data_IF_965868902664
#
_entry.id   IF_965868902664
#
_cell.length_a   1.000
_cell.length_b   1.000
_cell.length_c   1.000
_cell.angle_alpha   90.00
_cell.angle_beta   90.00
_cell.angle_gamma   90.00
#
_symmetry.space_group_name_H-M   'P 1'
#
loop_
_entity.id
_entity.type
_entity.pdbx_description
1 polymer ?
#
# COMPACT_ATOMS: atom_id res chain seq x y z
N UNK A 1 61.81 22.27 42.29
CA UNK A 1 60.64 23.36 42.14
C UNK A 1 61.03 23.80 40.66
N UNK A 2 59.31 23.67 39.88
CA UNK A 2 59.17 24.44 39.07
C UNK A 2 60.23 24.80 37.76
N UNK A 3 59.36 24.29 36.75
CA UNK A 3 58.23 24.38 35.75
C UNK A 3 58.77 25.05 34.31
N UNK A 4 58.66 24.72 33.14
CA UNK A 4 58.43 24.94 32.11
C UNK A 4 58.97 26.33 31.23
N UNK A 5 58.83 26.38 29.55
CA UNK A 5 57.71 26.16 28.78
C UNK A 5 58.61 25.72 27.20
N UNK A 6 57.63 24.97 27.12
CA UNK A 6 58.00 24.31 25.55
C UNK A 6 56.71 25.41 24.50
N UNK A 7 57.46 25.47 23.47
CA UNK A 7 56.86 26.22 22.11
C UNK A 7 57.02 25.49 20.94
N UNK A 8 55.87 26.26 20.42
CA UNK A 8 55.43 25.22 18.62
C UNK A 8 55.21 24.19 18.46
N UNK A 9 53.55 23.91 17.63
CA UNK A 9 52.86 23.10 17.33
C UNK A 9 51.76 23.81 16.55
N UNK A 10 51.70 23.93 15.53
CA UNK A 10 50.77 24.90 14.46
C UNK A 10 49.69 23.35 14.30
N UNK A 11 48.76 23.09 14.78
CA UNK A 11 47.81 22.64 14.45
C UNK A 11 47.00 23.16 13.14
N UNK A 12 47.07 22.80 12.06
CA UNK A 12 46.06 22.77 10.72
C UNK A 12 44.74 21.72 11.16
N UNK A 13 43.96 22.54 11.48
CA UNK A 13 42.69 22.24 11.60
C UNK A 13 42.27 21.87 9.88
N UNK A 14 42.31 20.25 10.05
CA UNK A 14 41.16 20.20 8.98
C UNK A 14 39.78 19.91 9.03
N UNK A 15 39.24 21.08 8.85
CA UNK A 15 37.59 21.38 8.67
C UNK A 15 37.12 19.97 8.20
N UNK A 16 36.81 18.49 8.65
CA UNK A 16 36.05 17.75 7.93
C UNK A 16 34.58 18.85 7.77
N UNK A 17 34.06 18.79 6.34
CA UNK A 17 32.93 19.19 6.13
C UNK A 17 32.09 17.81 6.90
N UNK A 18 31.30 18.34 7.28
CA UNK A 18 30.08 17.97 7.83
C UNK A 18 29.38 17.07 6.54
N UNK A 19 29.39 16.26 5.84
CA UNK A 19 28.08 15.88 4.62
C UNK A 19 26.86 15.77 5.33
N UNK A 20 26.61 17.10 4.52
CA UNK A 20 24.67 17.24 5.04
C UNK A 20 24.18 15.77 4.73
N UNK A 21 23.52 15.17 5.89
CA UNK A 21 22.45 14.17 5.44
C UNK A 21 21.56 14.45 4.49
N UNK A 22 21.78 14.08 3.35
CA UNK A 22 20.87 14.22 2.25
C UNK A 22 19.55 14.47 2.70
N UNK A 23 18.39 15.83 2.36
CA UNK A 23 17.31 15.73 3.13
C UNK A 23 16.22 15.19 1.90
N UNK A 24 15.04 14.82 2.74
CA UNK A 24 14.07 13.71 1.70
C UNK A 24 13.39 14.92 0.79
N UNK A 25 13.54 14.67 -0.81
CA UNK A 25 12.45 15.16 -1.60
C UNK A 25 10.93 15.08 -0.97
N UNK A 26 10.48 16.76 -0.83
CA UNK A 26 9.16 16.94 -0.74
C UNK A 26 8.05 16.50 -1.82
N UNK A 27 7.18 16.33 -0.97
CA UNK A 27 5.79 15.99 -2.28
C UNK A 27 5.52 17.30 -3.15
N UNK A 28 5.19 17.69 -3.74
CA UNK A 28 4.89 18.95 -4.68
C UNK A 28 4.12 18.84 -5.47
N UNK A 29 2.92 19.84 -5.73
CA UNK A 29 1.86 20.10 -6.77
C UNK A 29 2.63 20.62 -8.24
N UNK A 30 2.10 19.82 -9.09
CA UNK A 30 2.44 19.88 -10.79
C UNK A 30 3.49 19.10 -11.06
N UNK A 31 4.23 18.62 -10.65
CA UNK A 31 5.08 17.04 -10.86
C UNK A 31 3.95 15.94 -11.85
N UNK A 32 4.63 16.34 -13.06
CA UNK A 32 3.94 15.35 -13.98
C UNK A 32 3.82 13.93 -14.06
N UNK A 33 3.23 13.39 -13.81
CA UNK A 33 3.76 11.36 -13.88
C UNK A 33 4.43 10.97 -15.12
N UNK A 34 5.09 10.13 -15.28
CA UNK A 34 5.64 9.70 -16.51
C UNK A 34 5.91 8.38 -16.88
N UNK A 35 5.30 7.69 -17.04
CA UNK A 35 5.27 6.29 -17.83
C UNK A 35 6.31 5.74 -18.99
N UNK A 36 6.95 4.91 -18.94
CA UNK A 36 6.98 3.51 -17.78
C UNK A 36 7.97 4.07 -16.55
N UNK A 37 8.44 5.36 -16.43
CA UNK A 37 9.49 5.55 -15.61
C UNK A 37 9.19 5.43 -14.14
N UNK A 38 7.61 6.40 -13.56
CA UNK A 38 7.20 6.27 -12.67
C UNK A 38 6.44 4.91 -11.78
N UNK A 39 6.33 4.05 -13.01
CA UNK A 39 5.95 2.69 -12.41
C UNK A 39 7.06 1.96 -11.78
N UNK A 40 8.56 2.42 -12.02
CA UNK A 40 9.65 1.84 -11.10
C UNK A 40 10.07 2.58 -10.05
N UNK A 41 10.26 2.39 -9.06
CA UNK A 41 10.62 2.83 -7.90
C UNK A 41 11.69 3.95 -7.52
N UNK A 42 11.22 4.89 -6.50
CA UNK A 42 11.60 6.46 -6.75
C UNK A 42 12.51 6.42 -5.00
N UNK A 43 13.13 5.89 -5.23
CA UNK A 43 14.46 5.49 -3.95
C UNK A 43 14.61 6.87 -2.82
N UNK A 44 14.95 8.10 -3.60
CA UNK A 44 15.22 9.56 -3.25
C UNK A 44 14.20 9.43 -1.60
N UNK A 45 12.43 9.22 -2.25
CA UNK A 45 11.70 9.47 -1.23
C UNK A 45 11.71 8.15 -0.15
N UNK A 46 11.03 8.93 1.18
CA UNK A 46 11.20 7.74 2.16
C UNK A 46 10.23 6.28 2.20
N UNK A 47 9.31 6.93 2.01
CA UNK A 47 8.35 5.33 1.52
C UNK A 47 7.96 5.53 0.20
N UNK A 48 7.70 4.29 -0.09
CA UNK A 48 6.99 3.71 -1.23
C UNK A 48 6.20 2.67 -1.51
N UNK A 49 4.96 2.16 -2.13
CA UNK A 49 4.30 1.37 -2.27
C UNK A 49 3.50 0.57 -3.41
N UNK A 50 3.62 -0.67 -3.67
CA UNK A 50 2.93 -1.79 -4.83
C UNK A 50 1.61 -2.43 -3.91
N UNK A 51 0.91 -1.89 -3.85
CA UNK A 51 -0.24 -2.82 -3.43
C UNK A 51 -1.21 -3.03 -4.47
N UNK A 52 -1.03 -4.68 -4.32
CA UNK A 52 -2.44 -5.04 -5.17
C UNK A 52 -3.27 -5.88 -4.88
N UNK A 53 -4.47 -6.00 -5.02
CA UNK A 53 -5.76 -6.12 -4.28
C UNK A 53 -6.57 -6.85 -5.63
N UNK A 54 -7.35 -7.92 -4.89
CA UNK A 54 -8.65 -8.26 -6.27
C UNK A 54 -9.12 -9.49 -5.35
N UNK A 55 -10.03 -10.04 -6.75
CA UNK A 55 -10.72 -11.00 -6.76
C UNK A 55 -10.65 -11.87 -7.73
N UNK A 56 -10.75 -13.14 -7.14
CA UNK A 56 -10.16 -13.91 -8.26
C UNK A 56 -11.29 -15.44 -8.11
N UNK A 57 -11.47 -16.03 -8.96
CA UNK A 57 -12.17 -17.21 -9.27
C UNK A 57 -11.77 -18.67 -10.21
N UNK A 58 -11.75 -19.32 -9.57
CA UNK A 58 -11.60 -20.95 -9.82
C UNK A 58 -12.61 -21.35 -11.27
N UNK A 59 -12.05 -22.40 -11.70
CA UNK A 59 -13.15 -23.00 -12.70
C UNK A 59 -14.66 -23.56 -12.29
N UNK A 60 -14.65 -23.70 -10.88
CA UNK A 60 -15.79 -24.23 -10.33
C UNK A 60 -16.63 -23.03 -9.68
N UNK A 61 -16.24 -22.06 -9.99
CA UNK A 61 -16.66 -20.95 -9.59
C UNK A 61 -16.61 -20.18 -7.82
N UNK A 62 -15.93 -21.11 -7.80
CA UNK A 62 -14.97 -20.35 -5.91
C UNK A 62 -14.69 -19.09 -6.09
N UNK A 63 -14.79 -17.89 -5.12
CA UNK A 63 -14.43 -16.85 -4.95
C UNK A 63 -13.34 -16.98 -4.46
N UNK A 64 -12.17 -15.84 -4.38
CA UNK A 64 -11.00 -15.74 -3.23
C UNK A 64 -10.84 -14.42 -3.29
N UNK A 65 -10.34 -14.18 -2.28
CA UNK A 65 -9.08 -12.52 -2.45
C UNK A 65 -7.76 -12.99 -2.45
N UNK A 66 -7.60 -12.14 -3.07
CA UNK A 66 -5.89 -12.41 -3.09
C UNK A 66 -5.03 -10.87 -2.89
N UNK A 67 -4.29 -10.51 -2.04
CA UNK A 67 -4.13 -9.29 -1.86
C UNK A 67 -2.28 -9.24 -2.28
N UNK A 68 -1.31 -8.55 -2.04
CA UNK A 68 0.06 -8.71 -2.43
C UNK A 68 0.44 -7.12 -2.47
N UNK A 69 1.30 -6.89 -1.29
CA UNK A 69 1.96 -5.65 -0.71
C UNK A 69 3.17 -6.04 -0.66
N UNK A 70 4.40 -4.58 -1.59
CA UNK A 70 5.75 -4.54 -1.42
C UNK A 70 5.90 -3.11 -0.98
N UNK A 71 6.28 -2.83 0.58
CA UNK A 71 6.65 -1.42 0.65
C UNK A 71 8.20 -1.21 1.02
N UNK A 72 8.58 -0.41 0.27
CA UNK A 72 9.87 0.37 0.58
C UNK A 72 10.01 1.37 1.40
N UNK A 73 10.94 1.31 2.53
CA UNK A 73 10.78 2.60 3.34
C UNK A 73 12.99 2.98 3.69
N UNK A 74 12.97 4.20 3.65
CA UNK A 74 14.41 4.76 4.07
C UNK A 74 14.39 5.29 5.54
N UNK A 75 14.94 4.72 6.70
CA UNK A 75 14.54 5.00 7.96
C UNK A 75 15.48 6.00 8.29
N UNK A 76 16.29 6.58 7.29
CA UNK A 76 17.44 7.60 8.06
C UNK A 76 18.04 7.09 8.90
N UNK A 77 18.33 5.81 9.42
CA UNK A 77 19.16 5.15 10.36
C UNK A 77 20.55 4.90 10.13
N UNK A 78 21.49 5.69 10.31
CA UNK A 78 23.46 5.31 10.05
C UNK A 78 23.14 5.98 8.90
N UNK A 79 23.06 6.70 8.44
CA UNK A 79 23.15 7.08 7.08
C UNK A 79 24.61 7.59 6.69
N UNK A 80 25.31 7.62 7.82
CA UNK A 80 27.13 7.85 7.81
C UNK A 80 27.71 6.71 8.01
N UNK A 81 26.91 5.34 8.01
CA UNK A 81 27.86 4.44 8.00
C UNK A 81 28.32 3.94 6.63
N UNK A 82 29.72 3.59 6.68
CA UNK A 82 29.83 3.17 5.28
C UNK A 82 29.91 1.69 5.02
N UNK A 83 29.25 1.20 5.85
CA UNK A 83 28.74 -0.80 5.91
C UNK A 83 27.60 -0.14 5.38
N UNK A 84 28.15 -1.51 4.15
CA UNK A 84 26.57 -2.27 3.46
C UNK A 84 25.81 -2.86 3.59
N UNK A 85 25.71 -3.11 5.36
CA UNK A 85 24.90 -3.79 6.14
C UNK A 85 24.20 -2.31 6.82
N UNK A 86 24.04 -1.24 6.89
CA UNK A 86 23.85 0.11 7.32
C UNK A 86 22.05 -0.06 6.55
N UNK A 87 21.39 0.00 7.35
CA UNK A 87 19.60 -0.20 6.71
C UNK A 87 19.18 0.67 5.77
N UNK A 88 20.08 1.15 5.07
CA UNK A 88 19.78 2.61 3.87
C UNK A 88 18.55 2.46 3.15
N UNK A 89 17.96 1.30 3.05
CA UNK A 89 16.63 0.92 2.84
C UNK A 89 16.59 -0.68 3.08
N UNK A 90 15.37 -0.89 2.73
CA UNK A 90 14.56 -1.58 3.48
C UNK A 90 13.03 -1.90 2.98
N UNK A 91 13.02 -3.33 2.28
CA UNK A 91 11.91 -4.01 1.53
C UNK A 91 11.20 -4.78 2.20
N UNK A 92 10.51 -4.31 2.90
CA UNK A 92 9.08 -5.03 3.44
C UNK A 92 8.32 -5.82 2.24
N UNK A 93 7.59 -6.94 2.58
CA UNK A 93 6.54 -7.78 1.40
C UNK A 93 5.35 -8.60 2.82
N UNK A 94 4.17 -8.26 2.26
CA UNK A 94 3.53 -9.32 2.59
C UNK A 94 2.33 -9.97 1.56
N UNK A 95 1.46 -10.75 1.93
CA UNK A 95 0.65 -11.25 0.69
C UNK A 95 -0.51 -12.09 1.82
N UNK A 96 -1.51 -12.06 1.18
CA UNK A 96 -2.59 -12.44 1.56
C UNK A 96 -3.57 -13.59 0.67
N UNK A 97 -3.90 -14.68 0.93
CA UNK A 97 -5.16 -15.45 0.37
C UNK A 97 -6.39 -15.43 1.45
N UNK A 98 -7.42 -15.22 0.86
CA UNK A 98 -8.76 -15.00 1.47
C UNK A 98 -10.03 -15.80 0.89
N UNK A 99 -10.28 -16.91 1.66
CA UNK A 99 -11.40 -17.98 1.25
C UNK A 99 -12.33 -18.25 2.70
N UNK A 100 -13.06 -18.32 1.99
CA UNK A 100 -14.48 -18.31 3.25
C UNK A 100 -14.25 -19.67 4.08
N UNK A 101 -13.88 -20.93 2.93
CA UNK A 101 -13.66 -22.32 3.71
C UNK A 101 -12.58 -22.26 5.26
N UNK A 102 -11.69 -21.39 4.96
CA UNK A 102 -10.71 -21.24 6.02
C UNK A 102 -10.93 -20.54 7.03
N UNK A 103 -12.04 -19.35 7.00
CA UNK A 103 -12.36 -18.66 7.55
C UNK A 103 -11.56 -17.97 8.33
N UNK A 104 -10.58 -17.67 7.84
CA UNK A 104 -9.25 -16.32 8.38
C UNK A 104 -8.29 -16.54 6.87
N UNK A 105 -7.59 -14.99 6.74
CA UNK A 105 -6.23 -15.14 6.06
C UNK A 105 -5.47 -16.40 6.21
N UNK A 106 -5.27 -16.61 5.24
CA UNK A 106 -3.54 -17.23 4.99
C UNK A 106 -2.67 -16.55 4.42
N UNK A 107 -1.66 -16.39 5.20
CA UNK A 107 -1.03 -14.94 4.45
C UNK A 107 0.55 -15.44 5.45
N UNK A 108 1.67 -14.61 4.57
CA UNK A 108 2.87 -14.46 5.10
C UNK A 108 3.69 -13.17 4.35
N UNK A 109 4.47 -13.05 5.20
CA UNK A 109 5.24 -11.69 5.14
C UNK A 109 7.01 -11.68 5.12
N UNK A 110 7.56 -10.66 4.48
CA UNK A 110 8.96 -10.47 4.60
C UNK A 110 9.35 -9.09 4.90
N UNK A 111 11.15 -8.95 4.97
CA UNK A 111 11.39 -8.06 5.55
C UNK A 111 12.90 -8.19 5.05
N UNK A 112 13.79 -7.06 3.97
CA UNK A 112 15.22 -7.35 3.82
C UNK A 112 15.46 -6.10 3.33
N UNK A 113 16.90 -5.91 3.77
CA UNK A 113 18.02 -4.46 3.31
C UNK A 113 18.37 -4.66 1.67
N UNK A 114 17.95 -3.65 1.36
CA UNK A 114 18.74 -3.43 0.18
C UNK A 114 20.32 -3.35 -0.24
N UNK A 115 20.65 -3.69 -1.34
CA UNK A 115 21.91 -3.70 -1.50
C UNK A 115 23.17 -5.50 -1.54
N UNK A 116 22.39 -5.87 -1.37
CA UNK A 116 22.94 -7.66 -1.49
C UNK A 116 22.38 -8.43 -2.39
N UNK A 117 21.31 -8.15 -3.13
CA UNK A 117 20.75 -8.73 -4.05
C UNK A 117 19.47 -9.20 -3.91
N UNK A 118 19.08 -9.37 -2.37
CA UNK A 118 18.17 -10.03 -1.89
C UNK A 118 16.91 -9.67 -1.79
N UNK A 119 17.15 -8.11 -1.89
CA UNK A 119 15.69 -7.52 -2.13
C UNK A 119 16.29 -5.84 -2.92
N UNK A 120 15.62 -5.85 -3.62
CA UNK A 120 15.78 -4.35 -4.43
C UNK A 120 14.72 -4.15 -5.10
N UNK A 121 14.47 -2.55 -5.87
CA UNK A 121 13.30 -1.75 -6.15
C UNK A 121 14.23 -1.55 -7.69
N UNK A 122 13.27 -1.53 -9.05
CA UNK A 122 14.06 -0.97 -9.94
C UNK A 122 13.62 0.30 -10.27
N UNK A 123 14.77 1.37 -10.57
CA UNK A 123 13.93 2.82 -11.07
C UNK A 123 13.16 3.17 -12.37
N UNK A 124 13.72 2.24 -13.41
CA UNK A 124 13.27 1.88 -15.35
C UNK A 124 12.02 2.22 -14.92
N UNK A 125 11.11 0.38 -14.19
CA UNK A 125 9.90 0.05 -14.71
C UNK A 125 9.58 -0.90 -12.89
N UNK A 126 8.85 -1.21 -12.73
CA UNK A 126 7.96 -1.88 -11.91
C UNK A 126 8.44 -3.14 -11.96
N UNK A 127 9.74 -3.33 -11.02
CA UNK A 127 10.45 -4.54 -10.65
C UNK A 127 10.92 -4.51 -9.11
N UNK A 128 9.99 -4.88 -8.52
CA UNK A 128 10.51 -5.28 -7.09
C UNK A 128 10.04 -6.75 -6.66
N UNK A 129 11.48 -6.82 -5.66
CA UNK A 129 11.43 -8.44 -5.17
C UNK A 129 12.08 -8.42 -3.73
N UNK A 130 11.67 -9.48 -2.71
CA UNK A 130 12.66 -10.03 -2.03
C UNK A 130 12.30 -11.72 -2.03
N UNK A 131 13.86 -12.29 -2.24
CA UNK A 131 13.81 -13.33 -2.32
C UNK A 131 13.64 -13.85 -3.34
N UNK A 132 12.12 -15.12 -3.72
CA UNK A 132 11.54 -15.75 -4.69
C UNK A 132 10.35 -14.75 -4.88
N UNK A 133 10.05 -13.82 -3.98
CA UNK A 133 8.74 -12.95 -4.19
C UNK A 133 9.16 -11.72 -4.83
N UNK A 134 8.56 -11.47 -5.77
CA UNK A 134 8.43 -10.67 -7.11
C UNK A 134 6.90 -9.83 -7.91
N UNK A 135 6.98 -8.52 -7.86
CA UNK A 135 6.20 -7.57 -8.92
C UNK A 135 6.88 -7.28 -9.85
N UNK A 136 6.76 -7.43 -11.03
CA UNK A 136 7.54 -7.04 -12.08
C UNK A 136 6.74 -6.64 -13.57
N UNK A 137 6.75 -5.35 -14.25
CA UNK A 137 5.74 -5.15 -14.97
C UNK A 137 6.66 -5.47 -16.45
N UNK A 138 5.99 -6.95 -17.25
CA UNK A 138 6.97 -7.29 -18.42
C UNK A 138 5.78 -7.44 -19.81
N UNK A 139 6.06 -6.57 -20.55
CA UNK A 139 4.96 -6.83 -22.10
C UNK A 139 3.37 -6.24 -21.87
N UNK A 140 3.93 -4.84 -20.88
CA UNK A 140 2.89 -4.20 -20.20
C UNK A 140 1.73 -4.99 -19.28
N UNK A 141 2.53 -5.94 -18.32
CA UNK A 141 1.72 -6.65 -17.83
C UNK A 141 2.32 -6.73 -16.25
N UNK A 142 1.71 -6.54 -15.09
CA UNK A 142 2.40 -6.79 -14.02
C UNK A 142 2.20 -8.72 -13.47
N UNK A 143 3.04 -8.86 -13.24
CA UNK A 143 3.44 -10.56 -12.70
C UNK A 143 3.82 -10.36 -11.65
N UNK A 144 3.03 -11.05 -10.64
CA UNK A 144 3.29 -11.55 -9.30
C UNK A 144 3.73 -12.89 -9.20
N UNK A 145 4.89 -13.01 -8.69
CA UNK A 145 4.90 -14.38 -8.07
C UNK A 145 5.36 -14.21 -6.64
N UNK A 146 4.81 -14.72 -5.90
CA UNK A 146 4.77 -15.15 -4.55
C UNK A 146 4.82 -16.44 -3.43
N UNK A 147 5.90 -17.07 -3.31
CA UNK A 147 5.90 -18.30 -2.70
C UNK A 147 6.00 -18.35 -0.98
N UNK A 148 4.60 -18.03 -0.74
CA UNK A 148 4.24 -18.06 0.93
C UNK A 148 4.60 -19.49 1.76
N UNK A 149 4.46 -19.13 2.78
CA UNK A 149 4.76 -20.53 3.20
C UNK A 149 3.39 -21.61 3.29
N UNK A 150 2.34 -21.07 3.13
CA UNK A 150 0.84 -22.39 2.74
C UNK A 150 0.66 -21.84 1.51
N UNK A 151 0.84 -21.32 0.85
CA UNK A 151 0.00 -21.15 -0.62
C UNK A 151 1.10 -20.53 -1.82
N UNK A 152 0.78 -20.43 -2.80
CA UNK A 152 1.81 -19.76 -4.14
C UNK A 152 0.70 -19.04 -4.76
N UNK A 153 1.21 -18.15 -5.70
CA UNK A 153 1.08 -16.91 -6.71
C UNK A 153 1.42 -17.29 -7.92
N UNK A 154 1.24 -17.43 -8.54
CA UNK A 154 1.96 -17.33 -10.16
C UNK A 154 0.71 -16.52 -11.02
N UNK A 155 0.75 -15.16 -10.87
CA UNK A 155 -0.61 -14.11 -11.00
C UNK A 155 -0.14 -12.89 -12.24
N UNK A 156 -0.88 -12.92 -13.10
CA UNK A 156 -0.82 -12.23 -14.28
C UNK A 156 -1.80 -11.30 -14.54
N UNK A 157 -1.34 -9.84 -13.94
CA UNK A 157 -2.69 -8.70 -14.04
C UNK A 157 -2.45 -7.77 -15.52
N UNK A 158 -3.31 -7.64 -15.92
CA UNK A 158 -3.24 -7.23 -17.66
C UNK A 158 -3.99 -5.66 -17.79
N UNK A 159 -3.73 -4.65 -17.57
CA UNK A 159 -4.49 -3.31 -17.74
C UNK A 159 -5.11 -3.47 -18.60
N UNK A 160 -6.51 -3.11 -18.50
CA UNK A 160 -7.70 -2.87 -19.45
C UNK A 160 -8.29 -1.43 -19.67
N UNK A 161 -7.61 -0.45 -18.81
CA UNK A 161 -7.69 0.91 -18.89
C UNK A 161 -6.81 1.58 -18.63
N UNK A 162 -6.65 2.98 -18.83
CA UNK A 162 -5.26 3.59 -18.32
C UNK A 162 -5.31 3.82 -17.07
N UNK A 163 -4.27 4.22 -16.34
CA UNK A 163 -3.68 4.80 -15.10
C UNK A 163 -4.74 5.59 -14.75
N UNK A 164 -5.63 5.48 -13.32
CA UNK A 164 -6.23 6.61 -12.91
C UNK A 164 -5.18 7.34 -11.53
N UNK A 165 -4.85 8.54 -12.05
CA UNK A 165 -3.95 9.91 -11.76
C UNK A 165 -5.04 10.05 -10.20
N UNK A 166 -4.44 9.81 -8.92
CA UNK A 166 -5.01 10.07 -7.93
C UNK A 166 -5.39 12.11 -6.99
N UNK A 167 -5.78 12.43 -6.64
CA UNK A 167 -6.35 13.80 -6.47
C UNK A 167 -5.76 14.74 -7.70
N UNK A 168 -5.03 15.49 -7.62
CA UNK A 168 -4.57 16.75 -8.68
C UNK A 168 -3.58 16.21 -9.34
N UNK A 169 -3.64 15.40 -10.68
CA UNK A 169 -3.06 15.17 -11.38
C UNK A 169 -1.86 14.19 -10.69
N UNK A 170 -2.02 13.58 -9.74
CA UNK A 170 -1.27 12.58 -8.99
C UNK A 170 -0.90 13.03 -7.95
N UNK A 171 -0.77 14.32 -7.72
CA UNK A 171 -0.51 14.92 -6.24
C UNK A 171 -2.08 14.56 -4.82
N UNK A 172 -1.54 13.84 -4.20
CA UNK A 172 -3.04 13.12 -3.46
C UNK A 172 -2.88 13.59 -2.06
N UNK A 173 -3.33 14.39 -1.56
CA UNK A 173 -3.30 15.36 -0.36
C UNK A 173 -3.61 14.08 0.78
N UNK A 174 -3.09 13.69 1.85
CA UNK A 174 -3.95 12.92 2.84
C UNK A 174 -3.83 13.74 3.93
N UNK A 175 -3.82 15.33 3.99
CA UNK A 175 -3.67 16.15 5.55
C UNK A 175 -4.09 17.45 5.29
N UNK A 176 -4.32 18.14 6.41
CA UNK A 176 -4.50 19.80 6.02
C UNK A 176 -3.22 20.71 5.66
N UNK A 177 -2.29 19.85 5.77
CA UNK A 177 -0.76 20.85 5.36
C UNK A 177 -0.31 20.58 4.57
N UNK A 178 0.28 21.08 3.34
CA UNK A 178 0.52 21.34 1.62
C UNK A 178 1.30 19.98 2.07
N UNK A 179 2.46 19.81 2.99
CA UNK A 179 3.05 18.98 3.03
C UNK A 179 3.13 17.42 3.19
N UNK A 180 1.79 16.82 3.90
CA UNK A 180 1.15 15.52 4.24
C UNK A 180 0.23 15.29 2.59
N UNK A 181 1.01 14.88 1.51
CA UNK A 181 0.66 14.34 0.22
C UNK A 181 1.57 12.83 -0.24
N UNK A 182 1.19 12.50 -1.20
CA UNK A 182 1.97 11.88 -1.82
C UNK A 182 1.81 11.72 -3.06
N UNK A 183 2.69 11.36 -4.20
CA UNK A 183 2.70 10.97 -5.66
C UNK A 183 1.80 9.70 -5.82
N UNK A 184 0.81 9.66 -6.31
CA UNK A 184 -0.16 8.36 -6.25
C UNK A 184 -1.09 8.29 -7.51
N UNK A 185 -0.40 6.84 -8.17
CA UNK A 185 -2.09 6.54 -9.27
C UNK A 185 -1.96 5.38 -9.34
N UNK A 186 -3.31 4.57 -9.63
CA UNK A 186 -4.00 3.46 -9.58
C UNK A 186 -3.68 2.74 -10.92
N UNK A 187 -4.06 1.17 -11.24
CA UNK A 187 -4.52 0.98 -12.12
C UNK A 187 -5.54 -0.17 -11.83
N UNK A 188 -6.41 0.51 -12.03
CA UNK A 188 -7.97 -0.10 -12.00
C UNK A 188 -8.24 -1.30 -12.89
N UNK A 189 -9.38 -2.38 -12.63
CA UNK A 189 -9.81 -3.19 -13.72
C UNK A 189 -8.93 -4.03 -14.85
N UNK A 190 -7.45 -4.33 -13.61
CA UNK A 190 -6.92 -5.25 -14.28
C UNK A 190 -7.27 -7.09 -14.30
N UNK A 191 -6.80 -7.37 -15.69
CA UNK A 191 -7.34 -8.89 -16.03
C UNK A 191 -6.39 -9.35 -15.41
N UNK A 192 -7.25 -10.18 -14.32
CA UNK A 192 -6.36 -11.79 -13.21
C UNK A 192 -6.52 -12.92 -14.78
N UNK A 193 -5.25 -13.28 -14.14
CA UNK A 193 -5.30 -14.68 -14.86
C UNK A 193 -3.91 -15.35 -13.97
N UNK A 194 -4.01 -16.66 -14.19
CA UNK A 194 -2.80 -17.93 -13.44
C UNK A 194 -3.17 -18.82 -12.91
N UNK A 195 -2.26 -19.01 -11.77
CA UNK A 195 -2.49 -19.95 -10.81
C UNK A 195 -2.71 -19.60 -9.35
N UNK A 196 -3.68 -20.09 -8.63
CA UNK A 196 -2.94 -20.19 -7.16
C UNK A 196 -2.94 -21.46 -6.69
N UNK A 197 -2.28 -21.61 -5.66
CA UNK A 197 -1.82 -23.41 -5.35
C UNK A 197 -1.93 -22.76 -3.38
N UNK A 198 -2.59 -23.63 -2.85
CA UNK A 198 -2.84 -23.57 -1.62
C UNK A 198 -2.64 -25.62 -1.46
N UNK A 199 -1.59 -25.04 0.05
CA UNK A 199 -1.30 -26.84 0.63
C UNK A 199 -0.72 -27.87 -0.02
N UNK A 200 -0.23 -26.95 -1.69
CA UNK A 200 0.27 -28.02 -2.86
C UNK A 200 -0.94 -28.22 -3.76
N UNK A 201 -2.14 -27.92 -3.81
CA UNK A 201 -2.96 -27.87 -4.53
C UNK A 201 -3.03 -26.72 -5.15
N UNK A 202 -2.75 -27.02 -6.85
CA UNK A 202 -2.91 -26.04 -7.45
C UNK A 202 -4.37 -25.72 -8.03
N UNK A 203 -4.75 -24.41 -8.36
CA UNK A 203 -6.16 -23.98 -9.55
C UNK A 203 -5.73 -22.89 -9.91
N UNK A 204 -5.93 -23.08 -11.55
CA UNK A 204 -6.11 -22.21 -12.67
C UNK A 204 -7.14 -20.64 -12.25
N UNK A 205 -6.59 -19.82 -12.11
CA UNK A 205 -7.77 -18.35 -11.70
C UNK A 205 -7.65 -17.20 -12.49
N UNK A 206 -9.31 -16.93 -12.41
CA UNK A 206 -9.18 -15.41 -13.49
C UNK A 206 -9.94 -14.54 -12.40
N UNK A 207 -9.97 -13.25 -12.88
CA UNK A 207 -10.44 -12.40 -12.16
C UNK A 207 -9.96 -10.77 -12.27
N UNK A 208 -10.28 -9.96 -11.41
CA UNK A 208 -10.22 -8.47 -12.13
C UNK A 208 -9.66 -8.24 -9.95
N UNK A 209 -8.41 -7.36 -10.74
CA UNK A 209 -7.40 -6.31 -9.26
C UNK A 209 -7.37 -5.00 -10.00
N UNK A 210 -6.83 -4.72 -8.73
CA UNK A 210 -6.45 -3.09 -8.58
C UNK A 210 -4.95 -3.35 -8.17
N UNK A 211 -4.24 -2.11 -8.49
CA UNK A 211 -2.82 -1.96 -8.07
C UNK A 211 -3.22 -0.30 -7.88
N UNK A 212 -2.35 -0.19 -6.33
CA UNK A 212 -1.94 1.32 -5.95
C UNK A 212 -0.14 1.22 -6.21
N UNK A 213 0.22 2.17 -6.85
CA UNK A 213 1.35 2.82 -6.43
C UNK A 213 1.72 3.92 -6.01
N UNK A 214 1.95 4.19 -4.64
CA UNK A 214 2.06 5.55 -3.90
C UNK A 214 3.80 5.69 -3.37
N UNK A 215 4.09 7.28 -3.29
CA UNK A 215 5.64 7.45 -2.76
C UNK A 215 5.40 8.64 -1.90
N UNK A 216 6.05 9.00 -1.03
CA UNK A 216 6.27 10.23 -0.22
C UNK A 216 7.20 10.33 0.93
N UNK A 217 7.34 11.55 1.13
CA UNK A 217 8.67 12.04 2.10
C UNK A 217 7.94 12.20 3.72
N UNK A 218 7.09 12.74 3.48
CA UNK A 218 6.48 13.05 4.92
C UNK A 218 5.73 11.85 5.58
N UNK A 219 5.88 11.55 7.03
CA UNK A 219 5.37 10.75 7.83
C UNK A 219 3.77 10.87 8.08
N UNK A 220 2.92 9.84 7.99
CA UNK A 220 1.64 10.73 8.72
C UNK A 220 1.47 11.22 9.79
N UNK A 221 0.48 12.51 9.43
CA UNK A 221 0.09 13.38 10.48
C UNK A 221 0.34 13.15 12.22
N UNK A 222 0.98 13.77 12.70
CA UNK A 222 1.24 13.23 14.36
C UNK A 222 -0.02 13.14 15.02
N UNK A 223 -1.03 13.60 14.40
CA UNK A 223 -2.39 13.37 15.38
C UNK A 223 -3.48 12.45 14.34
N UNK A 224 -3.11 11.45 13.54
CA UNK A 224 -3.54 10.36 12.81
C UNK A 224 -3.04 9.11 13.52
N UNK A 225 -3.76 8.18 13.72
CA UNK A 225 -4.12 7.03 14.19
C UNK A 225 -3.81 5.98 12.95
N UNK A 226 -4.62 6.00 12.24
CA UNK A 226 -4.40 5.47 10.78
C UNK A 226 -5.35 5.84 9.78
N UNK A 227 -5.68 4.88 8.94
CA UNK A 227 -6.18 4.73 7.78
C UNK A 227 -7.59 4.10 7.46
N UNK A 228 -8.80 4.01 6.81
CA UNK A 228 -9.44 3.59 6.38
C UNK A 228 -9.43 3.38 4.45
N UNK A 229 -9.59 2.47 3.86
CA UNK A 229 -9.07 2.55 2.15
C UNK A 229 -10.09 1.83 1.47
N UNK A 230 -10.64 2.30 0.64
CA UNK A 230 -11.60 1.65 -0.12
C UNK A 230 -10.63 1.55 -1.91
N UNK A 231 -10.37 0.49 -2.40
CA UNK A 231 -10.62 0.23 -4.15
C UNK A 231 -11.20 -0.76 -4.41
N UNK A 232 -12.44 -0.32 -5.14
CA UNK A 232 -13.67 -1.05 -5.82
C UNK A 232 -13.53 -0.82 -7.27
N UNK A 233 -13.62 -2.01 -8.49
CA UNK A 233 -13.90 -2.02 -9.22
C UNK A 233 -15.52 -2.50 -9.53
N UNK A 234 -15.82 -1.62 -10.53
CA UNK A 234 -17.33 -1.43 -10.69
C UNK A 234 -17.43 -2.30 -11.95
N UNK A 235 -18.94 -3.15 -11.72
CA UNK A 235 -19.54 -4.23 -12.56
C UNK A 235 -19.21 -3.69 -13.96
N UNK A 236 -19.58 -2.09 -14.35
CA UNK A 236 -20.40 -1.02 -15.34
C UNK A 236 -18.78 -1.18 -15.72
N UNK A 237 -17.54 -1.30 -15.37
CA UNK A 237 -16.02 -0.84 -15.83
C UNK A 237 -16.02 0.21 -14.98
N UNK A 238 -16.64 1.36 -14.35
CA UNK A 238 -15.88 2.36 -13.38
C UNK A 238 -14.82 1.53 -12.26
N UNK A 239 -14.77 2.55 -11.76
CA UNK A 239 -13.09 2.56 -10.54
C UNK A 239 -13.54 3.60 -9.45
N UNK A 240 -13.51 2.97 -8.12
CA UNK A 240 -13.90 3.95 -6.94
C UNK A 240 -12.57 4.08 -6.56
N UNK A 241 -11.58 4.60 -5.73
CA UNK A 241 -10.84 4.71 -4.68
C UNK A 241 -11.59 5.74 -3.77
N UNK A 242 -11.60 5.42 -2.53
CA UNK A 242 -11.41 6.60 -1.44
C UNK A 242 -11.33 6.02 0.16
N UNK A 243 -10.21 6.69 0.76
CA UNK A 243 -10.06 7.03 1.87
C UNK A 243 -10.51 7.86 2.99
N UNK A 244 -10.40 7.66 4.41
CA UNK A 244 -10.23 8.63 5.25
C UNK A 244 -8.78 8.46 5.96
N UNK A 245 -8.30 9.70 6.58
CA UNK A 245 -7.54 9.61 7.52
C UNK A 245 -8.24 9.85 8.86
N UNK A 246 -7.76 9.14 10.04
CA UNK A 246 -8.35 8.79 11.23
C UNK A 246 -7.13 9.73 12.26
N UNK A 247 -8.27 10.18 13.02
CA UNK A 247 -7.62 10.89 14.51
C UNK A 247 -7.33 9.73 15.20
N UNK A 248 -7.14 9.99 16.73
CA UNK A 248 -7.01 9.35 18.24
C UNK A 248 -8.64 8.89 18.68
N UNK A 249 -9.51 10.06 17.82
CA UNK A 249 -11.02 9.84 18.54
C UNK A 249 -11.53 8.71 17.79
N UNK A 250 -11.15 8.84 16.37
CA UNK A 250 -11.61 7.88 15.29
C UNK A 250 -12.32 8.59 14.20
N UNK A 251 -12.38 10.06 14.40
CA UNK A 251 -13.16 10.86 13.51
C UNK A 251 -12.06 11.38 12.39
N UNK A 252 -12.58 11.63 11.48
CA UNK A 252 -11.68 12.23 10.14
C UNK A 252 -10.74 13.26 10.32
N UNK A 253 -9.68 13.08 10.36
CA UNK A 253 -8.52 14.14 9.84
C UNK A 253 -8.50 14.71 8.42
N UNK A 254 -9.06 13.74 7.73
CA UNK A 254 -9.05 14.26 6.23
C UNK A 254 -9.51 13.07 5.17
N UNK A 255 -9.92 13.54 4.16
CA UNK A 255 -10.62 12.11 3.43
C UNK A 255 -10.13 12.43 2.10
N UNK A 256 -10.59 11.30 1.01
CA UNK A 256 -10.34 11.63 -0.53
C UNK A 256 -10.90 10.71 -0.77
N UNK A 257 -10.87 10.60 -2.62
CA UNK A 257 -11.22 9.62 -3.46
C UNK A 257 -11.25 10.24 -5.03
N UNK A 258 -11.49 9.33 -5.68
CA UNK A 258 -11.82 9.63 -7.22
C UNK A 258 -13.07 8.28 -7.41
N UNK A 259 -13.50 9.17 -8.58
CA UNK A 259 -14.66 8.21 -9.66
C UNK A 259 -14.27 8.09 -10.81
N UNK A 260 -13.87 6.72 -11.14
CA UNK A 260 -13.80 7.08 -12.76
C UNK A 260 -15.11 6.23 -12.98
N UNK A 261 -15.92 6.83 -14.04
CA UNK A 261 -17.12 6.27 -14.24
C UNK A 261 -16.60 5.03 -15.55
N UNK A 262 -18.09 4.68 -15.95
CA UNK A 262 -18.48 3.89 -17.07
C UNK A 262 -17.80 4.47 -18.50
N UNK A 263 -17.88 5.90 -18.65
CA UNK A 263 -17.88 6.47 -19.80
C UNK A 263 -16.14 7.29 -19.68
N UNK A 264 -15.25 6.52 -18.67
CA UNK A 264 -14.03 7.15 -18.63
C UNK A 264 -13.77 8.57 -17.80
N UNK A 265 -14.99 9.13 -18.30
CA UNK A 265 -15.02 10.38 -16.70
C UNK A 265 -14.65 9.88 -15.82
N UNK A 266 -13.15 11.18 -15.11
CA UNK A 266 -13.04 10.95 -14.28
C UNK A 266 -13.31 12.37 -12.97
N UNK A 267 -13.51 12.07 -11.37
CA UNK A 267 -13.68 13.04 -10.53
C UNK A 267 -13.09 12.59 -9.46
N UNK A 268 -12.09 13.51 -9.16
CA UNK A 268 -11.18 13.69 -7.55
C UNK A 268 -12.59 14.20 -6.71
N UNK A 269 -12.48 14.04 -5.33
CA UNK A 269 -13.27 14.17 -4.44
C UNK A 269 -12.69 15.13 -3.12
N UNK A 270 -13.49 16.05 -2.84
CA UNK A 270 -13.01 17.13 -1.71
C UNK A 270 -13.05 16.09 -0.40
N UNK A 271 -12.32 16.60 0.83
CA UNK A 271 -12.60 15.69 2.49
C UNK A 271 -13.91 15.98 3.05
N UNK A 272 -14.98 16.48 2.57
CA UNK A 272 -16.31 17.09 2.82
C UNK A 272 -17.01 15.97 1.95
N UNK A 273 -17.04 15.61 1.08
CA UNK A 273 -17.67 14.47 -0.12
C UNK A 273 -17.54 13.59 0.68
N UNK A 274 -16.44 12.74 1.17
CA UNK A 274 -16.16 11.21 1.48
C UNK A 274 -16.65 10.93 3.16
N UNK A 275 -17.23 9.92 3.39
CA UNK A 275 -18.20 9.78 4.60
C UNK A 275 -17.67 8.06 4.50
N UNK A 276 -17.38 7.76 5.69
CA UNK A 276 -17.18 6.59 6.24
C UNK A 276 -17.92 5.89 7.67
N UNK A 277 -19.21 5.32 7.71
CA UNK A 277 -19.78 5.36 8.68
C UNK A 277 -19.92 3.55 9.05
N UNK A 278 -19.42 3.43 10.26
CA UNK A 278 -19.44 2.07 10.29
C UNK A 278 -21.01 1.59 10.34
N UNK A 279 -21.33 0.41 9.98
CA UNK A 279 -22.55 -0.75 10.32
C UNK A 279 -22.49 -1.63 10.98
N UNK A 280 -20.87 -2.61 11.41
CA UNK A 280 -20.74 -3.61 11.81
C UNK A 280 -19.06 -3.86 12.26
N UNK A 281 -19.59 -4.20 13.31
CA UNK A 281 -17.47 -4.73 13.86
C UNK A 281 -17.66 -6.12 14.03
N UNK A 282 -16.73 -6.28 14.25
CA UNK A 282 -15.62 -7.77 14.57
C UNK A 282 -14.79 -7.78 15.11
N UNK A 283 -14.77 -8.59 16.57
CA UNK A 283 -13.52 -8.76 17.45
C UNK A 283 -12.49 -9.82 17.09
N UNK A 284 -11.54 -9.42 16.97
CA UNK A 284 -10.26 -10.60 15.96
C UNK A 284 -9.92 -11.22 17.79
N UNK A 285 -10.47 -12.72 17.93
CA UNK A 285 -9.83 -13.76 19.05
C UNK A 285 -8.45 -14.00 19.13
N UNK A 286 -7.64 -13.45 17.78
CA UNK A 286 -6.19 -13.68 18.18
C UNK A 286 -5.52 -12.36 18.84
N UNK A 287 -5.75 -11.44 18.59
CA UNK A 287 -5.34 -9.76 19.10
C UNK A 287 -6.06 -9.17 19.77
N UNK A 288 -7.38 -9.70 20.00
CA UNK A 288 -8.75 -8.71 20.83
C UNK A 288 -9.38 -7.21 19.60
N UNK A 289 -8.08 -6.93 18.93
CA UNK A 289 -8.62 -5.67 17.83
C UNK A 289 -10.13 -5.74 18.19
N UNK A 290 -10.84 -4.93 17.38
CA UNK A 290 -12.40 -4.63 17.09
C UNK A 290 -11.78 -3.39 15.77
N UNK A 291 -12.57 -3.86 14.41
CA UNK A 291 -12.70 -3.38 13.28
C UNK A 291 -13.93 -3.65 12.64
N UNK A 292 -14.30 -2.46 11.95
CA UNK A 292 -15.42 -1.84 11.66
C UNK A 292 -15.53 -2.78 10.02
N UNK A 293 -15.89 -3.93 10.21
CA UNK A 293 -15.43 -4.87 8.42
C UNK A 293 -16.70 -4.29 7.92
N UNK A 294 -17.77 -4.14 8.52
CA UNK A 294 -18.95 -4.01 7.11
C UNK A 294 -18.98 -1.83 7.49
N UNK A 295 -19.34 -1.23 6.44
CA UNK A 295 -19.04 0.27 6.26
C UNK A 295 -20.56 0.52 5.13
N UNK A 296 -20.61 1.79 5.60
CA UNK A 296 -21.34 2.51 4.50
C UNK A 296 -20.44 3.71 4.49
N UNK A 297 -20.11 3.78 2.77
CA UNK A 297 -19.10 4.72 2.39
C UNK A 297 -20.08 5.57 1.20
N UNK A 298 -20.29 7.11 1.91
CA UNK A 298 -20.92 8.29 1.00
C UNK A 298 -19.76 9.08 0.28
N UNK A 299 -19.64 8.89 -1.52
CA UNK A 299 -18.94 9.72 -2.25
C UNK A 299 -20.04 10.68 -2.63
N UNK A 300 -19.87 11.76 -2.32
CA UNK A 300 -20.89 12.96 -2.78
C UNK A 300 -22.19 12.48 -2.09
N UNK A 301 -22.90 12.34 -3.52
CA UNK A 301 -24.67 11.97 -3.04
C UNK A 301 -24.82 10.28 -3.36
N UNK A 302 -23.80 10.16 -3.59
CA UNK A 302 -23.63 8.08 -3.89
C UNK A 302 -23.32 7.45 -2.88
N UNK A 303 -23.96 6.39 -2.29
CA UNK A 303 -24.08 5.06 -1.19
C UNK A 303 -23.41 4.28 -1.60
N UNK A 304 -22.30 3.67 -1.16
CA UNK A 304 -22.08 2.35 -1.40
C UNK A 304 -22.00 1.51 0.24
N UNK A 305 -22.94 0.60 0.16
CA UNK A 305 -22.82 -0.78 1.45
C UNK A 305 -21.59 -1.93 1.27
N UNK A 306 -20.64 -1.80 1.91
CA UNK A 306 -19.38 -2.53 2.24
C UNK A 306 -20.29 -3.95 3.21
N UNK A 307 -19.69 -5.04 2.03
CA UNK A 307 -19.86 -6.31 3.19
C UNK A 307 -18.98 -7.08 2.78
N UNK A 308 -18.19 -7.50 4.04
CA UNK A 308 -16.84 -8.24 3.72
C UNK A 308 -16.99 -9.62 2.88
N UNK A 309 -16.06 -10.16 2.51
CA UNK A 309 -16.41 -11.81 2.03
C UNK A 309 -16.56 -12.59 3.17
N UNK A 310 -15.70 -12.26 3.77
CA UNK A 310 -15.67 -13.10 5.78
C UNK A 310 -14.92 -11.93 6.67
N UNK A 311 -15.53 -12.26 7.73
CA UNK A 311 -14.97 -11.27 9.06
C UNK A 311 -13.32 -11.26 9.47
N UNK A 312 -13.05 -12.42 9.26
CA UNK A 312 -11.20 -12.72 9.67
C UNK A 312 -10.68 -12.56 8.70
N UNK A 313 -10.65 -10.98 8.06
CA UNK A 313 -9.52 -10.29 7.31
C UNK A 313 -8.33 -9.91 8.24
N UNK A 314 -7.88 -10.23 8.82
CA UNK A 314 -6.98 -9.43 10.05
C UNK A 314 -5.74 -9.70 9.12
N UNK A 315 -4.65 -9.06 9.78
CA UNK A 315 -2.91 -9.44 8.69
C UNK A 315 -2.47 -9.05 9.72
N UNK A 316 -1.81 -9.88 10.99
CA UNK A 316 -0.54 -9.36 12.23
C UNK A 316 0.49 -9.51 11.22
N UNK A 317 0.93 -8.15 11.11
CA UNK A 317 2.44 -8.06 10.48
C UNK A 317 3.33 -6.98 11.35
N UNK A 318 3.30 -7.45 12.63
CA UNK A 318 3.97 -6.85 13.68
C UNK A 318 5.46 -7.16 13.67
N UNK A 319 5.49 -8.49 13.65
CA UNK A 319 7.69 -8.58 13.28
C UNK A 319 7.87 -8.28 11.76
N UNK A 320 7.03 -7.41 11.11
CA UNK A 320 7.59 -6.83 9.99
C UNK A 320 7.35 -5.30 9.97
N UNK A 321 6.18 -4.72 9.83
CA UNK A 321 5.85 -3.19 9.40
C UNK A 321 5.24 -3.22 10.55
N UNK A 322 5.89 -3.63 11.55
CA UNK A 322 5.47 -2.92 13.32
C UNK A 322 3.91 -2.96 13.47
N UNK A 323 3.03 -3.32 12.71
CA UNK A 323 1.38 -2.75 12.73
C UNK A 323 0.59 -4.47 12.59
N UNK A 324 -0.47 -4.67 13.02
CA UNK A 324 -1.86 -5.15 12.17
C UNK A 324 -2.66 -4.53 11.44
N UNK A 325 -3.22 -5.45 10.28
CA UNK A 325 -3.91 -4.66 9.48
C UNK A 325 -5.36 -5.35 9.43
N UNK A 326 -6.47 -4.95 8.90
CA UNK A 326 -7.34 -5.59 8.47
C UNK A 326 -7.64 -5.46 6.52
N UNK A 327 -6.94 -6.28 6.04
CA UNK A 327 -6.93 -6.52 4.73
C UNK A 327 -7.89 -7.10 4.17
N UNK A 328 -8.85 -6.81 3.78
CA UNK A 328 -10.36 -7.78 3.67
C UNK A 328 -10.76 -7.28 2.33
N UNK A 329 -10.79 -8.66 1.26
CA UNK A 329 -11.96 -8.44 0.13
C UNK A 329 -13.16 -8.33 0.63
N UNK A 330 -14.08 -7.44 -0.06
CA UNK A 330 -15.17 -6.45 0.05
C UNK A 330 -16.27 -6.52 -0.93
N UNK A 331 -17.30 -6.98 -0.98
CA UNK A 331 -18.58 -6.33 -1.92
C UNK A 331 -19.21 -5.46 -1.71
N UNK A 332 -19.42 -4.37 -3.05
CA UNK A 332 -19.90 -3.54 -3.11
C UNK A 332 -21.12 -3.04 -3.16
N UNK A 333 -21.84 -2.61 -2.79
CA UNK A 333 -23.69 -2.94 -3.11
C UNK A 333 -24.46 -1.56 -2.79
N UNK A 334 -25.17 -1.14 -4.17
CA UNK A 334 -26.23 -0.06 -3.96
C UNK A 334 -27.32 -0.28 -4.16
N UNK A 335 -28.41 0.12 -3.64
CA UNK A 335 -29.49 -0.03 -3.26
C UNK A 335 -30.06 -1.86 -3.65
N UNK A 336 -29.82 -2.07 -2.68
CA UNK A 336 -29.51 -3.62 -3.16
C UNK A 336 -28.75 -4.84 -4.12
N UNK A 337 -28.45 -4.43 -4.81
CA UNK A 337 -27.75 -5.08 -5.84
C UNK A 337 -26.14 -4.78 -5.78
N UNK A 338 -25.26 -5.91 -5.96
CA UNK A 338 -23.62 -5.73 -5.90
C UNK A 338 -23.53 -5.21 -7.18
N UNK A 339 -22.85 -4.06 -7.37
CA UNK A 339 -22.45 -3.07 -8.40
C UNK A 339 -21.05 -3.00 -8.49
N UNK A 340 -20.12 -3.46 -7.52
CA UNK A 340 -19.12 -4.10 -7.77
C UNK A 340 -17.83 -4.82 -6.56
N UNK A 341 -16.79 -5.00 -6.74
CA UNK A 341 -15.89 -5.80 -5.96
C UNK A 341 -14.93 -5.12 -5.74
N UNK A 342 -14.09 -5.49 -4.81
CA UNK A 342 -12.35 -5.16 -4.20
C UNK A 342 -12.45 -5.25 -2.88
N UNK A 343 -11.51 -4.12 -2.06
CA UNK A 343 -10.88 -4.11 -0.88
C UNK A 343 -10.84 -3.14 -0.11
N UNK A 344 -11.26 -3.00 1.02
CA UNK A 344 -10.92 -2.52 1.84
C UNK A 344 -9.98 -2.57 3.32
N UNK A 345 -8.80 -1.99 3.29
CA UNK A 345 -8.04 -1.70 4.01
C UNK A 345 -8.18 -1.37 5.43
N UNK A 346 -7.96 -1.65 6.71
CA UNK A 346 -8.47 -0.69 7.56
C UNK A 346 -6.86 -0.80 8.64
N UNK A 347 -5.98 0.26 9.65
CA UNK A 347 -4.99 0.20 9.70
C UNK A 347 -5.00 0.92 11.10
N UNK A 348 -4.21 1.23 12.07
CA UNK A 348 -4.72 1.87 12.91
C UNK A 348 -5.39 1.49 14.34
N UNK A 349 -6.29 0.65 14.10
CA UNK A 349 -7.18 0.00 15.32
C UNK A 349 -6.16 -0.96 16.25
N UNK A 350 -5.48 -1.10 16.46
CA UNK A 350 -4.39 -1.95 17.28
C UNK A 350 -3.59 -0.64 17.88
N UNK A 351 -2.96 0.02 17.79
CA UNK A 351 -2.33 1.10 18.00
C UNK A 351 -2.32 2.40 16.90
N UNK A 352 -1.79 3.23 17.22
CA UNK A 352 -1.85 4.34 16.16
C UNK A 352 -0.41 4.23 15.48
N UNK A 353 -0.59 3.97 14.16
CA UNK A 353 0.42 3.87 12.94
C UNK A 353 1.81 4.66 13.69
N UNK A 354 2.68 4.10 12.86
CA UNK A 354 4.14 5.00 12.91
C UNK A 354 4.84 4.58 11.64
N UNK A 355 5.29 5.31 10.90
CA UNK A 355 5.91 4.91 9.37
C UNK A 355 6.72 6.00 9.14
#
# INVERSE_FOLDING_TARGET
MRRRRFLAGSVLLLAAGAVAADEYPRVLPGYLLQFPKDAGAHPAFRSEWWYITGWVQDARGSNFGIQVTFFRNRPRVAETNASAFAPRQIVFAHAAFADVRHGKLRHDQRAARTGFGLAEAREETADVWIGDWSLKLIDDRYVAKIAARDFEFDLRFSPRQPVLLQGDQGFSRKGGALANASYYYSHPQLAVSGSVAVDGNGATVTGVAWLDHEWSSEALAADASGWDWIGINLNDGGALMAFRMRDHSGSALWAGGALREASGATRSFEPNEIRFSERRRWRSPRTGVEYPVAMLVNVSDIEYTLEPLMDDQELDTRANTGTIYWEGAVRAIRAGQEVGRGYLELTGYWKPLKL
#
